data_IF_022061387954
#
_entry.id   IF_022061387954
#
_cell.length_a   1.000
_cell.length_b   1.000
_cell.length_c   1.000
_cell.angle_alpha   90.00
_cell.angle_beta   90.00
_cell.angle_gamma   90.00
#
_symmetry.space_group_name_H-M   'P 1'
#
loop_
_entity.id
_entity.type
_entity.pdbx_description
1 polymer ?
#
# COMPACT_ATOMS: atom_id res chain seq x y z
N UNK A 1 -0.40 4.99 -19.32
CA UNK A 1 1.37 4.70 -18.69
C UNK A 1 0.78 4.19 -17.11
N UNK A 2 1.10 3.62 -16.30
CA UNK A 2 0.76 3.64 -15.40
C UNK A 2 2.02 3.84 -14.50
N UNK A 3 1.30 5.18 -13.63
CA UNK A 3 2.33 5.38 -12.55
C UNK A 3 2.49 5.11 -11.15
N UNK A 4 3.61 5.00 -10.98
CA UNK A 4 3.60 4.83 -9.39
C UNK A 4 2.97 4.63 -8.46
N UNK A 5 1.81 6.08 -8.80
CA UNK A 5 0.62 6.50 -8.36
C UNK A 5 -0.31 4.88 -7.56
N UNK A 6 -0.46 4.20 -8.51
CA UNK A 6 -1.18 2.87 -8.46
C UNK A 6 -0.76 1.22 -7.42
N UNK A 7 -0.16 1.73 -6.33
CA UNK A 7 0.63 0.91 -5.99
C UNK A 7 -0.27 -0.69 -5.80
N UNK A 8 -1.26 -0.39 -5.67
CA UNK A 8 -2.34 -1.58 -5.70
C UNK A 8 -2.11 -2.54 -7.14
N UNK A 9 -1.90 -1.92 -7.68
CA UNK A 9 -0.72 -2.82 -9.26
C UNK A 9 0.38 -3.66 -9.45
N UNK A 10 1.14 -3.12 -8.31
CA UNK A 10 2.59 -3.48 -8.12
C UNK A 10 2.84 -4.52 -6.88
N UNK A 11 2.11 -3.76 -6.07
CA UNK A 11 1.85 -4.32 -4.65
C UNK A 11 1.91 -6.00 -4.66
N UNK A 12 1.14 -6.71 -5.49
CA UNK A 12 0.27 -7.81 -5.42
C UNK A 12 1.61 -9.03 -5.40
N UNK A 13 1.46 -10.19 -4.60
CA UNK A 13 2.22 -11.01 -4.84
C UNK A 13 2.83 -11.59 -6.31
N UNK A 14 1.76 -11.18 -6.83
CA UNK A 14 1.90 -11.96 -8.60
C UNK A 14 1.57 -10.91 -9.61
N UNK A 15 2.52 -9.52 -8.97
CA UNK A 15 2.76 -8.39 -9.94
C UNK A 15 2.97 -8.20 -10.99
N UNK A 16 3.65 -9.27 -11.67
CA UNK A 16 4.20 -9.94 -13.23
C UNK A 16 3.21 -10.62 -13.65
N UNK A 17 2.02 -11.24 -13.14
CA UNK A 17 1.03 -11.30 -13.67
C UNK A 17 -0.18 -10.17 -13.76
N UNK A 18 0.15 -9.26 -13.19
CA UNK A 18 -0.77 -8.76 -13.45
C UNK A 18 -0.61 -7.72 -15.01
N UNK A 19 0.70 -7.33 -14.74
CA UNK A 19 1.23 -6.48 -15.56
C UNK A 19 1.31 -7.18 -16.99
N UNK A 20 1.05 -8.60 -17.36
CA UNK A 20 1.24 -9.61 -18.36
C UNK A 20 -0.46 -9.18 -18.89
N UNK A 21 -1.49 -9.68 -18.18
CA UNK A 21 -2.94 -9.24 -18.27
C UNK A 21 -3.02 -7.54 -18.77
N UNK A 22 -2.77 -6.97 -18.01
CA UNK A 22 -2.97 -5.50 -18.66
C UNK A 22 -2.20 -5.61 -19.80
N UNK A 23 -1.28 -5.63 -20.07
CA UNK A 23 -0.65 -5.40 -21.83
C UNK A 23 -1.50 -6.03 -22.51
N UNK A 24 -1.78 -7.66 -22.18
CA UNK A 24 -2.53 -8.45 -23.26
C UNK A 24 -4.10 -7.83 -23.07
N UNK A 25 -4.84 -7.15 -22.35
CA UNK A 25 -6.15 -6.21 -22.90
C UNK A 25 -5.74 -5.18 -23.58
N UNK A 26 -4.78 -4.23 -23.37
CA UNK A 26 -4.14 -3.27 -24.30
C UNK A 26 -4.02 -3.53 -25.49
N UNK A 27 -3.78 -5.04 -26.26
CA UNK A 27 -3.37 -5.66 -27.30
C UNK A 27 -4.50 -5.53 -28.11
N UNK A 28 -5.38 -6.78 -27.55
CA UNK A 28 -6.49 -6.72 -27.54
C UNK A 28 -7.61 -5.97 -27.72
N UNK A 29 -7.65 -4.66 -27.05
CA UNK A 29 -8.37 -3.43 -27.17
C UNK A 29 -8.05 -2.95 -28.42
N UNK A 30 -6.58 -2.45 -29.04
CA UNK A 30 -5.94 -2.15 -29.99
C UNK A 30 -5.81 -3.26 -31.27
N UNK A 31 -6.46 -4.02 -31.36
CA UNK A 31 -6.60 -5.00 -32.55
C UNK A 31 -7.76 -4.52 -32.91
N UNK A 32 -9.16 -4.83 -31.98
CA UNK A 32 -10.21 -4.55 -32.40
C UNK A 32 -10.66 -3.00 -33.18
N UNK A 33 -9.50 -1.97 -32.91
CA UNK A 33 -9.70 -0.62 -33.45
C UNK A 33 -9.17 -0.92 -34.88
N UNK A 34 -7.84 -1.90 -34.74
CA UNK A 34 -7.41 -1.83 -36.46
C UNK A 34 -8.03 -2.81 -37.35
N UNK A 35 -9.17 -3.55 -36.68
CA UNK A 35 -10.02 -4.25 -37.90
C UNK A 35 -11.08 -3.92 -37.99
N UNK A 36 -11.76 -3.06 -36.89
CA UNK A 36 -12.88 -1.83 -37.08
C UNK A 36 -12.85 -0.82 -38.26
N UNK A 37 -11.43 0.05 -38.46
CA UNK A 37 -11.30 0.71 -39.06
C UNK A 37 -10.99 -0.03 -40.85
N UNK A 38 -10.45 -1.14 -40.85
CA UNK A 38 -10.55 -1.58 -42.10
C UNK A 38 -11.81 -2.78 -42.46
N UNK A 39 -13.45 -1.65 -41.58
CA UNK A 39 -14.35 -2.55 -42.16
C UNK A 39 -14.82 -3.91 -41.28
N UNK A 40 -13.77 -4.86 -40.85
CA UNK A 40 -14.25 -5.88 -39.92
C UNK A 40 -14.45 -5.43 -38.43
N UNK A 41 -15.96 -5.46 -38.13
CA UNK A 41 -16.04 -5.13 -36.50
C UNK A 41 -16.19 -6.59 -36.06
N UNK A 42 -15.72 -7.12 -35.53
CA UNK A 42 -15.71 -8.48 -34.46
C UNK A 42 -15.07 -8.20 -33.08
N UNK A 43 -16.85 -7.99 -32.17
CA UNK A 43 -17.33 -7.98 -30.90
C UNK A 43 -16.30 -9.00 -30.06
N UNK A 44 -15.92 -9.90 -30.00
CA UNK A 44 -15.34 -10.68 -29.49
C UNK A 44 -13.66 -10.21 -29.34
N UNK A 45 -13.23 -9.23 -30.00
CA UNK A 45 -11.87 -8.51 -29.66
C UNK A 45 -12.14 -8.15 -28.17
N UNK A 46 -12.91 -6.94 -28.46
CA UNK A 46 -12.78 -5.86 -27.00
C UNK A 46 -13.78 -6.78 -25.92
N UNK A 47 -14.86 -7.25 -26.07
CA UNK A 47 -14.89 -8.61 -24.67
C UNK A 47 -13.81 -9.40 -24.28
N UNK A 48 -13.02 -9.93 -24.83
CA UNK A 48 -12.02 -10.85 -24.43
C UNK A 48 -10.72 -9.63 -23.69
N UNK A 49 -10.74 -8.30 -24.42
CA UNK A 49 -10.01 -7.57 -23.19
C UNK A 49 -10.99 -6.81 -22.42
N UNK A 50 -12.19 -6.86 -22.04
CA UNK A 50 -13.12 -6.50 -20.93
C UNK A 50 -12.87 -7.56 -20.01
N UNK A 51 -13.21 -9.08 -20.12
CA UNK A 51 -12.58 -10.24 -19.90
C UNK A 51 -11.74 -9.84 -19.49
N UNK A 52 -10.46 -9.96 -19.68
CA UNK A 52 -9.47 -9.73 -18.77
C UNK A 52 -8.88 -8.42 -17.97
N UNK A 53 -9.79 -6.95 -18.14
CA UNK A 53 -10.03 -6.30 -17.07
C UNK A 53 -10.45 -6.79 -15.85
N UNK A 54 -11.52 -7.52 -15.88
CA UNK A 54 -12.29 -8.18 -14.90
C UNK A 54 -11.67 -8.98 -13.82
N UNK A 55 -10.81 -9.95 -14.61
CA UNK A 55 -9.89 -10.86 -13.88
C UNK A 55 -8.99 -9.87 -13.28
N UNK A 56 -8.12 -9.08 -13.99
CA UNK A 56 -7.05 -8.28 -12.84
C UNK A 56 -7.94 -7.42 -11.92
N UNK A 57 -9.40 -6.89 -12.36
CA UNK A 57 -9.88 -6.24 -10.85
C UNK A 57 -10.30 -7.22 -10.16
N UNK A 58 -10.54 -8.59 -9.91
CA UNK A 58 -10.73 -9.20 -9.11
C UNK A 58 -9.07 -9.70 -8.48
N UNK A 59 -8.19 -10.24 -9.27
CA UNK A 59 -7.05 -10.55 -9.06
C UNK A 59 -6.18 -9.70 -7.62
N UNK A 60 -6.59 -8.12 -7.66
CA UNK A 60 -5.86 -7.37 -6.70
C UNK A 60 -7.04 -6.14 -6.01
N UNK A 61 -8.56 -6.82 -6.07
CA UNK A 61 -9.24 -6.47 -4.94
C UNK A 61 -8.62 -6.73 -3.81
N UNK A 62 -8.90 -5.89 -2.68
CA UNK A 62 -8.73 -5.69 -1.28
C UNK A 62 -9.41 -6.73 -0.62
N UNK A 63 -7.80 -7.83 -0.16
CA UNK A 63 -8.33 -9.16 0.74
C UNK A 63 -9.04 -8.65 2.41
N UNK A 64 -10.20 -8.77 2.34
CA UNK A 64 -10.86 -8.43 3.66
C UNK A 64 -10.14 -8.83 4.93
N UNK A 65 -9.32 -7.76 5.54
CA UNK A 65 -8.12 -8.35 6.96
C UNK A 65 -9.22 -9.34 8.18
N UNK A 66 -8.74 -10.40 8.28
CA UNK A 66 -9.25 -10.90 9.28
C UNK A 66 -8.90 -9.48 10.45
N UNK A 67 -10.30 -9.21 10.78
CA UNK A 67 -10.48 -8.24 11.64
C UNK A 67 -9.47 -9.32 13.45
N UNK A 68 -9.18 -8.47 13.50
CA UNK A 68 -7.64 -9.76 14.80
C UNK A 68 -9.31 -9.04 15.80
N UNK A 69 -9.72 -9.92 16.45
CA UNK A 69 -10.78 -9.86 17.74
C UNK A 69 -10.17 -9.51 18.42
N UNK A 70 -11.13 -8.16 18.90
CA UNK A 70 -10.60 -7.34 20.08
C UNK A 70 -11.00 -7.84 21.37
N UNK A 71 -9.96 -9.38 21.61
CA UNK A 71 -9.95 -9.97 23.33
C UNK A 71 -10.11 -8.73 24.20
N UNK A 72 -11.71 -8.45 24.35
CA UNK A 72 -11.85 -7.18 25.55
C UNK A 72 -12.10 -7.63 26.71
N UNK A 73 -11.14 -8.61 27.44
CA UNK A 73 -10.28 -9.46 28.13
C UNK A 73 -8.95 -9.77 28.77
N UNK A 74 -8.02 -8.48 29.31
CA UNK A 74 -7.19 -8.21 29.73
C UNK A 74 -6.24 -7.04 29.52
N UNK A 75 -7.24 -6.16 30.21
CA UNK A 75 -6.27 -4.83 30.55
C UNK A 75 -4.30 -5.23 31.30
N UNK A 76 -4.17 -4.72 29.97
CA UNK A 76 -2.51 -4.85 30.77
C UNK A 76 -1.09 -5.47 29.73
N UNK A 77 -1.90 -6.58 29.47
CA UNK A 77 -0.99 -7.51 28.72
C UNK A 77 0.02 -7.72 27.38
N UNK A 78 -1.22 -6.55 26.62
CA UNK A 78 -0.92 -6.70 25.27
C UNK A 78 -0.84 -4.93 24.64
N UNK A 79 -0.48 -4.18 25.34
CA UNK A 79 -0.33 -2.92 25.23
C UNK A 79 1.10 -2.73 24.26
N UNK A 80 1.04 -2.77 22.59
CA UNK A 80 2.13 -2.53 21.77
C UNK A 80 2.73 -1.40 22.62
N UNK A 81 4.23 -1.36 22.99
CA UNK A 81 4.72 -0.53 23.80
C UNK A 81 5.12 0.65 22.78
N UNK A 82 4.95 1.82 22.92
CA UNK A 82 5.06 3.06 22.13
C UNK A 82 6.54 3.14 21.86
N UNK A 83 7.31 2.79 22.72
CA UNK A 83 8.99 2.70 22.27
C UNK A 83 9.33 1.96 21.21
N UNK A 84 8.76 0.71 20.95
CA UNK A 84 8.95 0.26 19.43
C UNK A 84 8.65 0.16 18.76
N UNK A 85 7.16 1.05 18.87
CA UNK A 85 6.39 1.44 17.69
C UNK A 85 7.62 2.43 17.33
N UNK A 86 7.66 4.02 17.83
CA UNK A 86 8.88 4.90 17.88
C UNK A 86 10.35 4.24 17.10
N UNK A 87 10.78 3.24 17.09
CA UNK A 87 11.86 2.55 16.67
C UNK A 87 11.66 2.23 15.54
N UNK A 88 10.70 1.30 15.41
CA UNK A 88 10.13 1.29 13.67
C UNK A 88 9.96 2.28 12.96
N UNK A 89 9.36 3.24 13.32
CA UNK A 89 9.42 4.97 12.91
C UNK A 89 10.88 5.24 12.71
N UNK A 90 11.44 5.72 13.59
CA UNK A 90 13.01 5.93 13.35
C UNK A 90 13.77 5.30 12.49
N UNK A 91 13.76 4.40 12.41
CA UNK A 91 14.46 3.27 11.31
C UNK A 91 14.00 3.46 10.01
N UNK A 92 12.97 3.20 10.25
CA UNK A 92 12.03 3.16 8.54
C UNK A 92 10.83 3.85 8.38
N UNK A 93 10.98 5.11 8.82
CA UNK A 93 9.89 6.54 8.16
C UNK A 93 10.70 7.82 8.29
N UNK A 94 11.82 7.92 9.24
CA UNK A 94 12.43 9.16 9.26
C UNK A 94 13.50 9.33 8.41
N UNK A 95 14.15 8.93 7.61
CA UNK A 95 14.78 8.78 6.41
C UNK A 95 14.08 9.20 5.71
N UNK A 96 13.08 9.91 5.12
CA UNK A 96 12.34 10.43 4.16
C UNK A 96 11.05 11.84 5.04
N UNK A 97 10.97 11.58 6.42
CA UNK A 97 9.38 12.31 7.08
C UNK A 97 9.85 12.34 8.25
N UNK A 98 11.30 13.27 8.30
CA UNK A 98 12.12 14.49 9.06
C UNK A 98 12.01 15.77 9.10
N UNK A 99 11.97 16.46 9.96
CA UNK A 99 12.83 17.97 9.56
C UNK A 99 13.78 18.19 9.03
N UNK A 100 14.68 16.89 8.90
CA UNK A 100 16.17 17.26 8.24
C UNK A 100 16.07 15.80 7.83
N UNK A 101 15.59 15.03 6.89
CA UNK A 101 15.40 13.87 6.29
C UNK A 101 16.54 13.92 5.44
N UNK A 102 17.06 12.42 5.18
CA UNK A 102 19.02 12.12 4.84
C UNK A 102 18.43 11.94 3.34
N UNK A 103 17.31 11.02 3.00
CA UNK A 103 17.10 10.59 1.30
C UNK A 103 16.11 11.73 0.95
N UNK A 104 15.77 13.14 0.86
CA UNK A 104 15.35 13.97 0.31
C UNK A 104 15.42 15.09 0.71
N UNK A 105 15.73 15.98 0.46
CA UNK A 105 16.44 17.74 0.38
C UNK A 105 14.83 18.36 1.45
N UNK A 106 13.97 17.73 1.52
CA UNK A 106 13.13 18.48 2.45
C UNK A 106 11.63 17.16 2.68
N UNK A 107 11.19 17.34 3.96
CA UNK A 107 10.05 16.30 4.64
C UNK A 107 9.27 16.13 3.51
N UNK A 108 8.81 14.58 2.79
CA UNK A 108 8.18 14.00 1.96
C UNK A 108 6.66 14.35 2.32
N UNK A 109 6.09 15.38 1.19
CA UNK A 109 4.69 15.66 1.85
C UNK A 109 4.95 16.85 3.04
N UNK A 110 5.90 17.28 3.42
CA UNK A 110 5.38 17.89 4.67
C UNK A 110 5.65 17.32 5.78
N UNK A 111 5.70 16.06 5.87
CA UNK A 111 5.29 14.92 6.78
C UNK A 111 6.67 15.14 7.79
N UNK A 112 6.26 15.11 9.11
CA UNK A 112 7.69 15.13 9.85
C UNK A 112 6.73 14.01 11.21
N UNK A 113 8.25 13.33 11.38
CA UNK A 113 7.84 11.33 12.02
C UNK A 113 8.74 11.21 12.93
N UNK A 114 9.92 12.52 13.17
CA UNK A 114 10.81 12.51 14.37
C UNK A 114 11.01 12.91 15.58
N UNK A 115 9.14 13.55 15.48
CA UNK A 115 8.89 13.93 16.97
C UNK A 115 7.29 12.88 17.13
N UNK A 116 7.49 12.74 18.63
CA UNK A 116 5.72 12.20 19.14
C UNK A 116 4.93 12.64 19.01
N UNK A 117 4.70 13.89 18.70
CA UNK A 117 3.41 14.70 18.59
C UNK A 117 3.70 14.70 16.68
N UNK A 118 4.41 14.38 16.58
CA UNK A 118 4.27 14.83 14.99
C UNK A 118 3.77 13.03 14.54
N UNK A 119 4.27 11.95 15.04
CA UNK A 119 4.28 10.41 14.91
C UNK A 119 2.15 10.27 15.43
N UNK A 120 2.05 10.94 16.35
CA UNK A 120 0.69 10.99 16.68
C UNK A 120 -0.67 11.98 16.02
N UNK A 121 0.03 13.07 15.32
CA UNK A 121 -0.86 13.42 14.38
C UNK A 121 -1.06 12.96 13.10
N UNK A 122 -0.16 12.33 12.56
CA UNK A 122 -0.05 11.20 11.47
C UNK A 122 -0.59 9.76 11.66
N UNK A 123 -0.93 9.51 12.90
CA UNK A 123 -0.91 7.80 13.20
C UNK A 123 -1.85 7.29 11.91
N UNK A 124 -2.72 8.00 12.17
CA UNK A 124 -3.93 7.64 10.87
C UNK A 124 -3.33 7.03 8.83
N UNK A 125 -2.13 8.11 8.97
CA UNK A 125 -1.88 8.13 7.90
C UNK A 125 -0.61 6.58 7.66
N UNK A 126 0.24 6.82 9.27
CA UNK A 126 0.90 5.89 9.10
C UNK A 126 0.07 4.41 8.77
N UNK A 127 -1.00 4.44 9.21
CA UNK A 127 -1.66 3.43 9.35
C UNK A 127 -2.01 2.88 8.01
N UNK A 128 -2.64 3.88 7.21
CA UNK A 128 -3.10 3.61 5.98
C UNK A 128 -1.44 3.26 4.78
N UNK A 129 -1.04 3.94 4.98
CA UNK A 129 0.36 4.00 3.93
C UNK A 129 1.25 2.91 4.50
N UNK A 130 1.70 2.51 5.52
CA UNK A 130 2.62 1.38 5.81
C UNK A 130 1.99 0.16 6.31
N UNK A 131 0.50 0.21 6.77
CA UNK A 131 0.36 -1.31 7.28
C UNK A 131 -1.23 -1.74 6.32
N UNK A 132 -1.94 -0.83 6.04
CA UNK A 132 -3.21 -1.31 4.74
C UNK A 132 -2.73 -1.34 3.51
N UNK A 133 -2.12 -0.07 2.50
CA UNK A 133 -2.36 0.23 1.47
C UNK A 133 -0.02 -1.20 1.24
N UNK A 134 0.65 -0.96 2.48
CA UNK A 134 2.24 -1.55 2.31
C UNK A 134 3.07 -0.28 1.44
N UNK A 135 2.15 0.72 1.11
CA UNK A 135 2.73 1.49 -0.11
C UNK A 135 3.80 2.20 0.34
N UNK A 136 3.91 2.46 1.78
CA UNK A 136 5.32 3.33 2.22
C UNK A 136 6.30 2.19 3.05
N UNK A 137 7.54 1.94 3.18
CA UNK A 137 8.81 2.85 2.03
C UNK A 137 8.60 2.57 0.71
N UNK A 138 8.78 3.62 0.31
CA UNK A 138 8.53 3.09 -1.72
C UNK A 138 9.35 2.14 -1.95
N UNK A 139 8.91 0.84 -2.52
CA UNK A 139 9.70 0.39 -2.78
C UNK A 139 10.25 -0.94 -1.75
N UNK A 140 9.56 -0.84 -0.66
CA UNK A 140 10.36 -1.35 0.09
C UNK A 140 12.02 -0.91 0.43
N UNK A 141 12.71 0.21 0.45
CA UNK A 141 13.87 1.00 0.55
C UNK A 141 14.13 0.33 2.25
N UNK A 142 13.97 0.78 2.95
CA UNK A 142 14.17 0.53 4.45
C UNK A 142 13.89 -0.57 5.03
N UNK A 143 13.60 -2.03 4.03
CA UNK A 143 13.33 -2.98 4.64
C UNK A 143 12.38 -3.24 5.70
N UNK A 144 10.86 -2.34 5.89
CA UNK A 144 10.21 -3.04 6.97
C UNK A 144 9.62 -4.05 6.80
N UNK A 145 9.57 -5.19 8.02
CA UNK A 145 8.72 -6.47 7.83
C UNK A 145 7.27 -6.12 8.12
N UNK A 146 6.70 -7.82 7.52
CA UNK A 146 5.29 -7.39 8.01
C UNK A 146 5.04 -7.82 9.23
N UNK A 147 5.93 -8.26 10.03
CA UNK A 147 6.11 -8.31 11.42
C UNK A 147 5.81 -6.36 11.98
N UNK A 148 7.15 -5.63 11.84
CA UNK A 148 7.22 -4.44 12.01
C UNK A 148 5.68 -3.76 11.68
N UNK A 149 5.10 -4.20 10.82
CA UNK A 149 4.01 -3.47 10.24
C UNK A 149 2.99 -3.80 10.90
N UNK A 150 2.92 -5.10 11.58
CA UNK A 150 1.74 -5.33 12.00
C UNK A 150 1.85 -4.55 13.60
N UNK A 151 3.06 -4.61 14.26
CA UNK A 151 3.16 -3.74 15.42
C UNK A 151 2.32 -2.15 15.11
N UNK A 152 2.40 -1.65 13.90
CA UNK A 152 2.31 -0.38 13.73
C UNK A 152 0.47 -0.50 13.72
N UNK A 153 0.04 -1.35 13.01
CA UNK A 153 -1.41 -1.76 13.02
C UNK A 153 -1.90 -1.95 14.42
N UNK A 154 -1.67 -3.03 15.28
CA UNK A 154 -2.09 -3.23 16.70
C UNK A 154 -1.85 -1.95 17.42
N UNK A 155 -0.85 -1.23 17.34
CA UNK A 155 -0.59 0.58 18.16
C UNK A 155 -1.40 1.55 17.07
N UNK A 156 -2.04 1.13 16.51
CA UNK A 156 -3.13 2.52 15.70
C UNK A 156 -4.24 2.30 16.23
N UNK A 157 -4.68 0.41 16.06
CA UNK A 157 -6.32 -0.16 16.97
C UNK A 157 -6.24 0.05 17.91
N UNK A 158 -5.70 -0.22 18.98
CA UNK A 158 -4.99 0.40 20.52
C UNK A 158 -5.11 1.90 20.82
N UNK A 159 -5.08 2.37 19.58
CA UNK A 159 -5.87 4.05 20.29
C UNK A 159 -4.57 4.67 19.74
N UNK A 160 -3.49 4.48 19.20
CA UNK A 160 -2.57 5.25 18.70
C UNK A 160 -1.89 5.85 20.16
N UNK A 161 -1.98 5.25 21.30
CA UNK A 161 -1.16 5.58 22.51
C UNK A 161 0.02 6.18 22.52
N UNK A 162 0.70 7.59 22.91
CA UNK A 162 2.27 7.72 22.76
C UNK A 162 2.81 7.81 24.54
N UNK A 163 2.27 7.58 25.33
CA UNK A 163 2.66 6.64 26.58
C UNK A 163 3.05 5.21 26.77
N UNK A 164 3.54 4.73 27.26
CA UNK A 164 3.55 3.72 27.93
C UNK A 164 2.52 3.33 29.02
#
# INVERSE_FOLDING_TARGET
MLSNHYSMTYAAKNNWLVLIMVMLAGVLIRQFFILKHKGKINFAWPTAGVACLGVVAFMIAPQPRPQVASNAAGDAANAVSFVKVQEIINTRCVQCHAEQPKMMPTAAKGIKLDSVDGIKAHAQLIYQQAVQQKAMPLGNVTQITDDERALLGQWFEGGAKTTN
#
